data_IF_733620994802
#
_entry.id   IF_733620994802
#
_cell.length_a   1.000
_cell.length_b   1.000
_cell.length_c   1.000
_cell.angle_alpha   90.00
_cell.angle_beta   90.00
_cell.angle_gamma   90.00
#
_symmetry.space_group_name_H-M   'P 1'
#
loop_
_entity.id
_entity.type
_entity.pdbx_description
1 polymer ?
#
# COMPACT_ATOMS: atom_id res chain seq x y z
N UNK A 1 -10.30 3.18 8.37
CA UNK A 1 -9.29 5.01 9.01
C UNK A 1 -9.17 5.71 7.64
N UNK A 2 -9.14 4.86 6.77
CA UNK A 2 -8.88 5.33 5.41
C UNK A 2 -10.13 5.71 4.28
N UNK A 3 -10.99 4.90 4.58
CA UNK A 3 -12.19 4.54 3.85
C UNK A 3 -12.92 6.17 4.77
N UNK A 4 -12.57 6.26 5.67
CA UNK A 4 -13.83 7.59 6.37
C UNK A 4 -12.63 8.61 6.09
N UNK A 5 -11.32 8.73 6.33
CA UNK A 5 -10.76 9.68 5.43
C UNK A 5 -11.03 10.00 3.87
N UNK A 6 -12.29 9.20 3.38
CA UNK A 6 -12.10 10.26 1.98
C UNK A 6 -11.68 9.14 0.91
N UNK A 7 -10.96 8.36 1.20
CA UNK A 7 -9.66 7.70 -0.06
C UNK A 7 -10.91 6.59 -0.51
N UNK A 8 -10.11 6.91 -2.13
CA UNK A 8 -11.83 5.54 -3.00
C UNK A 8 -10.45 4.17 -2.23
N UNK A 9 -11.10 3.24 -2.30
CA UNK A 9 -10.63 2.01 -1.81
C UNK A 9 -10.81 0.82 -2.81
N UNK A 10 -10.25 0.03 -3.71
CA UNK A 10 -10.83 -1.13 -3.71
C UNK A 10 -10.16 -2.38 -2.88
N UNK A 11 -11.17 -3.07 -2.24
CA UNK A 11 -10.81 -4.36 -1.01
C UNK A 11 -10.45 -5.46 -2.11
N UNK A 12 -9.27 -5.84 -1.88
CA UNK A 12 -8.78 -7.19 -2.34
C UNK A 12 -9.06 -8.40 -1.37
N UNK A 13 -9.71 -9.52 -1.41
CA UNK A 13 -9.71 -10.80 -0.51
C UNK A 13 -10.24 -12.12 -1.79
N UNK A 14 -9.19 -13.13 -1.21
CA UNK A 14 -9.51 -13.98 -2.37
C UNK A 14 -10.75 -14.81 -1.99
N UNK A 15 -11.58 -14.98 -1.44
CA UNK A 15 -12.57 -15.06 -0.56
C UNK A 15 -13.83 -14.38 0.14
N UNK A 16 -13.76 -13.44 0.84
CA UNK A 16 -14.78 -12.40 0.91
C UNK A 16 -15.48 -11.66 0.04
N UNK A 17 -16.47 -11.79 -0.42
CA UNK A 17 -17.51 -10.94 -1.36
C UNK A 17 -17.80 -9.54 -1.23
N UNK A 18 -17.55 -9.13 0.20
CA UNK A 18 -17.83 -7.96 0.17
C UNK A 18 -17.09 -8.41 1.57
N UNK A 19 -16.99 -6.55 2.06
CA UNK A 19 -16.18 -6.33 3.17
C UNK A 19 -16.72 -4.63 3.27
N UNK A 20 -17.48 -4.72 4.74
CA UNK A 20 -18.26 -3.19 5.26
C UNK A 20 -19.21 -2.63 4.08
N UNK A 21 -19.62 -3.85 3.35
CA UNK A 21 -20.68 -3.08 2.20
C UNK A 21 -19.75 -2.62 1.17
N UNK A 22 -18.52 -2.88 1.35
CA UNK A 22 -17.75 -2.67 -0.43
C UNK A 22 -17.24 -3.61 -0.90
N UNK A 23 -17.92 -4.15 -2.41
CA UNK A 23 -17.52 -5.07 -3.01
C UNK A 23 -15.70 -5.65 -3.23
N UNK A 24 -15.81 -6.87 -3.02
CA UNK A 24 -13.88 -6.84 -2.98
C UNK A 24 -13.65 -7.63 -4.55
N UNK A 25 -12.41 -7.36 -4.62
CA UNK A 25 -12.07 -7.81 -5.48
C UNK A 25 -10.83 -9.42 -5.18
N UNK A 26 -11.18 -10.56 -6.11
CA UNK A 26 -10.92 -11.95 -5.43
C UNK A 26 -9.13 -11.39 -5.70
N UNK A 27 -8.54 -10.94 -6.76
CA UNK A 27 -6.90 -10.81 -7.11
C UNK A 27 -6.88 -9.52 -8.07
N UNK A 28 -5.27 -9.40 -7.89
CA UNK A 28 -4.82 -7.82 -8.83
C UNK A 28 -5.38 -8.05 -10.23
N UNK A 29 -5.70 -9.29 -10.92
CA UNK A 29 -5.61 -8.99 -12.10
C UNK A 29 -7.23 -8.79 -12.38
N UNK A 30 -8.42 -9.28 -11.49
CA UNK A 30 -9.83 -8.80 -11.52
C UNK A 30 -9.85 -7.36 -11.09
N UNK A 31 -8.89 -6.68 -10.86
CA UNK A 31 -8.88 -5.18 -10.11
C UNK A 31 -9.69 -4.05 -11.27
N UNK A 32 -10.18 -3.42 -11.41
CA UNK A 32 -10.78 -2.41 -12.42
C UNK A 32 -9.23 -1.51 -12.99
N UNK A 33 -9.27 -1.80 -14.34
CA UNK A 33 -8.50 -0.99 -15.38
C UNK A 33 -8.23 0.53 -14.37
N UNK A 34 -8.60 1.49 -14.06
CA UNK A 34 -8.25 2.51 -13.37
C UNK A 34 -7.62 2.36 -12.03
N UNK A 35 -7.33 1.37 -11.57
CA UNK A 35 -7.22 1.03 -10.10
C UNK A 35 -4.97 0.46 -10.50
N UNK A 36 -4.32 2.37 -10.15
CA UNK A 36 -3.07 2.12 -10.92
C UNK A 36 -2.22 1.80 -9.33
N UNK A 37 -2.45 1.96 -8.28
CA UNK A 37 -1.50 1.78 -7.00
C UNK A 37 -2.37 0.74 -6.26
N UNK A 38 -1.14 0.27 -5.61
CA UNK A 38 -1.74 -0.69 -4.42
C UNK A 38 -0.86 -0.46 -3.04
N UNK A 39 -2.13 -0.78 -2.11
CA UNK A 39 -1.77 -0.35 -0.55
C UNK A 39 -1.44 -2.52 -0.03
N UNK A 40 -0.28 -2.42 0.73
CA UNK A 40 -0.26 -3.75 1.27
C UNK A 40 0.19 -3.78 2.46
N UNK A 41 -0.91 -4.26 3.11
CA UNK A 41 -0.71 -4.77 4.81
C UNK A 41 -0.73 -6.22 4.99
N UNK A 42 0.13 -7.45 4.26
CA UNK A 42 0.39 -8.74 4.67
C UNK A 42 1.69 -9.22 5.13
N UNK A 43 1.55 -10.66 5.90
CA UNK A 43 3.17 -10.96 5.68
C UNK A 43 4.25 -10.88 4.78
N UNK A 44 4.97 -10.36 4.62
CA UNK A 44 6.26 -10.59 3.44
C UNK A 44 6.02 -11.93 2.66
N UNK A 45 5.99 -13.25 3.09
CA UNK A 45 5.39 -14.11 2.17
C UNK A 45 4.28 -13.44 1.03
N UNK A 46 2.89 -13.53 1.23
CA UNK A 46 1.90 -13.02 0.77
C UNK A 46 2.20 -11.62 0.07
N UNK A 47 3.65 -10.78 0.77
CA UNK A 47 3.36 -9.14 -0.21
C UNK A 47 4.14 -9.35 -0.92
N UNK A 48 5.10 -10.44 -0.85
CA UNK A 48 6.28 -10.65 -2.29
C UNK A 48 4.85 -11.60 -3.49
N UNK A 49 4.08 -12.31 -3.39
CA UNK A 49 3.52 -12.95 -4.22
C UNK A 49 2.35 -11.91 -4.79
N UNK A 50 1.69 -10.51 -3.66
CA UNK A 50 1.26 -9.95 -4.17
C UNK A 50 2.17 -8.62 -5.24
N UNK A 51 3.30 -8.30 -4.85
CA UNK A 51 4.28 -7.52 -5.70
C UNK A 51 4.63 -8.11 -7.65
N UNK A 52 4.75 -9.60 -7.37
CA UNK A 52 4.40 -10.04 -8.53
C UNK A 52 3.50 -9.54 -9.88
N UNK A 53 2.03 -10.13 -8.73
CA UNK A 53 1.33 -10.14 -9.87
C UNK A 53 1.38 -8.66 -10.26
N UNK A 54 1.20 -7.50 -8.91
CA UNK A 54 1.25 -6.07 -9.39
C UNK A 54 2.27 -5.66 -10.76
N UNK A 55 3.37 -6.39 -10.80
CA UNK A 55 4.48 -6.05 -12.19
C UNK A 55 3.82 -6.72 -13.06
N UNK A 56 2.88 -8.22 -13.30
CA UNK A 56 2.43 -8.39 -14.57
C UNK A 56 1.41 -7.65 -14.62
N UNK A 57 0.05 -6.63 -13.99
CA UNK A 57 -0.80 -5.93 -14.42
C UNK A 57 -0.13 -4.55 -14.60
N UNK A 58 0.75 -4.53 -14.49
CA UNK A 58 1.86 -3.05 -14.85
C UNK A 58 1.04 -1.56 -14.19
N UNK A 59 1.13 -2.26 -12.18
CA UNK A 59 1.13 -1.03 -11.86
C UNK A 59 1.66 0.24 -11.61
N UNK A 60 1.39 1.29 -11.18
CA UNK A 60 2.50 2.22 -11.52
C UNK A 60 3.23 2.96 -10.13
N UNK A 61 2.09 2.21 -8.95
CA UNK A 61 3.04 2.87 -7.43
C UNK A 61 2.65 1.04 -6.59
N UNK A 62 3.46 1.20 -5.60
CA UNK A 62 3.00 0.12 -4.39
C UNK A 62 3.40 0.39 -3.04
N UNK A 63 2.61 0.80 -2.24
CA UNK A 63 2.89 1.01 -1.07
C UNK A 63 2.83 -0.05 -0.14
N UNK A 64 4.14 -0.46 0.47
CA UNK A 64 4.13 -1.68 1.28
C UNK A 64 4.35 -0.83 2.78
N UNK A 65 3.00 -1.32 3.84
CA UNK A 65 3.16 -0.84 5.38
C UNK A 65 4.61 -1.73 5.93
N UNK A 66 4.86 -0.56 6.61
CA UNK A 66 6.15 -1.05 7.47
C UNK A 66 6.52 -2.50 7.79
N UNK A 67 6.95 -3.29 8.42
CA UNK A 67 7.10 -4.47 8.43
C UNK A 67 6.28 -5.77 7.30
N UNK A 68 5.59 -5.30 6.33
CA UNK A 68 5.79 -5.98 4.87
C UNK A 68 6.17 -6.66 4.40
N UNK A 69 7.20 -5.77 4.28
CA UNK A 69 8.77 -5.65 2.84
C UNK A 69 10.10 -6.77 3.51
N UNK A 70 10.41 -6.76 2.38
CA UNK A 70 11.70 -6.90 2.83
C UNK A 70 12.88 -6.46 2.01
N UNK A 71 13.87 -6.30 1.72
CA UNK A 71 15.18 -6.11 0.72
C UNK A 71 14.54 -6.37 -0.80
N UNK A 72 14.43 -7.42 -0.67
CA UNK A 72 14.38 -8.41 -2.13
C UNK A 72 13.00 -8.32 -2.69
N UNK A 73 12.10 -8.11 -1.67
CA UNK A 73 10.80 -7.30 -2.28
C UNK A 73 10.83 -6.20 -2.90
N UNK A 74 11.42 -5.19 -2.21
CA UNK A 74 11.45 -3.70 -2.82
C UNK A 74 12.11 -3.65 -3.72
N UNK A 75 13.52 -4.27 -4.09
CA UNK A 75 14.48 -4.40 -5.14
C UNK A 75 13.43 -5.15 -6.37
N UNK A 76 12.60 -6.11 -6.51
CA UNK A 76 12.45 -6.14 -7.39
C UNK A 76 11.15 -5.39 -8.31
N UNK A 77 10.17 -4.68 -7.42
CA UNK A 77 9.09 -3.63 -8.03
C UNK A 77 10.22 -3.07 -8.39
N UNK A 78 11.36 -2.12 -7.67
CA UNK A 78 11.92 -1.19 -8.57
C UNK A 78 12.47 -2.00 -9.46
N UNK A 79 13.50 -2.44 -9.99
CA UNK A 79 14.00 -3.48 -11.20
C UNK A 79 12.80 -3.74 -12.11
N UNK A 80 11.92 -3.27 -12.15
CA UNK A 80 10.48 -3.22 -13.40
C UNK A 80 10.25 -2.01 -13.11
N UNK A 81 10.27 -0.81 -12.80
CA UNK A 81 10.25 0.33 -12.81
C UNK A 81 9.18 1.21 -12.25
N UNK A 82 8.54 0.09 -11.36
CA UNK A 82 7.52 0.47 -10.14
C UNK A 82 7.84 1.44 -9.35
N UNK A 83 7.03 2.60 -8.94
CA UNK A 83 7.43 3.14 -7.84
C UNK A 83 6.92 2.25 -6.26
N UNK A 84 8.41 2.49 -5.43
CA UNK A 84 7.35 1.78 -4.21
C UNK A 84 7.96 2.86 -3.32
N UNK A 85 7.04 2.58 -2.29
CA UNK A 85 7.17 3.39 -0.90
C UNK A 85 7.41 2.01 0.03
N UNK A 86 7.96 2.06 1.14
CA UNK A 86 8.28 0.50 1.82
C UNK A 86 8.46 1.66 3.54
N UNK A 87 8.76 0.76 4.55
CA UNK A 87 9.08 1.26 5.51
C UNK A 87 8.33 2.00 6.53
N UNK A 88 6.96 2.58 6.07
CA UNK A 88 6.65 3.88 6.53
C UNK A 88 4.98 3.38 6.39
N UNK A 89 4.75 4.04 7.84
CA UNK A 89 3.17 3.84 7.94
C UNK A 89 2.33 5.05 7.13
N UNK A 90 1.45 4.32 6.61
CA UNK A 90 0.32 5.45 5.46
C UNK A 90 -0.40 6.21 6.59
N UNK A 91 -0.85 6.13 7.93
CA UNK A 91 -1.48 6.92 8.45
C UNK A 91 -0.78 8.52 8.83
N UNK A 92 0.98 8.14 8.66
CA UNK A 92 1.39 9.50 9.02
C UNK A 92 1.69 10.63 7.72
N UNK A 93 0.51 10.02 6.40
CA UNK A 93 0.64 10.92 5.42
C UNK A 93 -0.87 10.68 5.07
N UNK A 94 -1.64 10.01 5.23
CA UNK A 94 -3.07 10.14 5.14
C UNK A 94 -3.71 11.14 6.09
N UNK A 95 -3.73 12.03 5.83
CA UNK A 95 -4.14 13.50 6.60
C UNK A 95 -4.34 13.12 8.32
N UNK A 96 -3.16 13.11 9.17
CA UNK A 96 -2.81 13.01 10.18
C UNK A 96 -3.43 13.70 11.60
N UNK A 97 -4.32 12.61 12.11
CA UNK A 97 -5.02 13.29 13.44
C UNK A 97 -4.37 12.50 14.44
N UNK A 98 -4.56 13.44 15.80
CA UNK A 98 -3.88 12.66 17.04
C UNK A 98 -2.51 12.74 17.14
N UNK A 99 -2.38 11.55 17.56
CA UNK A 99 -0.81 10.65 17.54
C UNK A 99 0.70 11.21 16.35
N UNK A 100 -0.48 10.65 15.23
CA UNK A 100 -0.14 10.71 14.46
C UNK A 100 0.72 12.11 14.05
N UNK A 101 0.09 13.15 14.38
CA UNK A 101 0.21 14.89 14.16
C UNK A 101 1.50 14.77 14.47
N UNK A 102 1.77 14.66 15.89
CA UNK A 102 2.80 14.82 17.15
C UNK A 102 4.27 13.93 16.22
N UNK A 103 4.47 12.62 15.94
CA UNK A 103 5.15 11.99 15.26
C UNK A 103 5.69 12.37 13.93
N UNK A 104 4.78 12.90 13.18
CA UNK A 104 5.17 13.14 11.78
C UNK A 104 5.98 14.70 11.90
N UNK A 105 5.27 15.55 12.98
CA UNK A 105 5.95 16.85 13.63
C UNK A 105 7.23 16.55 13.59
N UNK A 106 7.80 15.32 14.81
CA UNK A 106 8.98 15.10 15.03
C UNK A 106 9.97 14.43 13.66
N UNK A 107 9.45 13.79 13.01
CA UNK A 107 10.19 12.98 11.61
C UNK A 107 10.46 14.02 10.59
N UNK A 108 9.81 15.13 11.08
CA UNK A 108 9.96 16.57 9.68
C UNK A 108 10.84 16.99 10.21
N UNK A 109 10.98 17.77 11.35
CA UNK A 109 12.29 18.18 12.15
C UNK A 109 13.13 17.52 12.02
N UNK A 110 13.35 16.40 11.96
CA UNK A 110 14.69 15.13 12.33
C UNK A 110 14.87 14.99 10.73
N UNK A 111 14.51 15.57 9.46
CA UNK A 111 14.58 15.40 7.88
C UNK A 111 14.05 13.76 7.27
N UNK A 112 13.28 13.31 8.17
CA UNK A 112 13.32 11.80 8.41
C UNK A 112 11.78 11.46 7.13
N UNK A 113 11.75 12.49 6.68
CA UNK A 113 10.60 12.53 6.03
C UNK A 113 10.34 12.25 4.51
N UNK A 114 9.94 11.41 4.09
CA UNK A 114 10.52 11.03 2.22
C UNK A 114 9.62 12.43 1.26
N UNK A 115 10.25 13.00 0.94
CA UNK A 115 10.54 14.24 -0.51
C UNK A 115 9.19 12.92 -1.59
#
# INVERSE_FOLDING_TARGET
ELYEKGYNLCPLHPEASEVHGVITCPDIQSLPQEVRNLYIVTPATVTMKLVKDAIEKKMEMIWIQQGCETAGIVEMAQKEGIKVISGKCIMMFAEPSGIHKFHRFLVKLFGKYPK
#
